data_IF_531051785276
#
_entry.id   IF_531051785276
#
_cell.length_a   1.000
_cell.length_b   1.000
_cell.length_c   1.000
_cell.angle_alpha   90.00
_cell.angle_beta   90.00
_cell.angle_gamma   90.00
#
_symmetry.space_group_name_H-M   'P 1'
#
loop_
_entity.id
_entity.type
_entity.pdbx_description
1 polymer ?
#
# COMPACT_ATOMS: atom_id res chain seq x y z
N UNK A 1 25.73 -6.57 14.08
CA UNK A 1 24.65 -6.51 14.86
C UNK A 1 24.28 -7.22 16.05
N UNK A 2 24.36 -6.78 16.86
CA UNK A 2 24.09 -7.92 18.58
C UNK A 2 22.95 -8.46 18.16
N UNK A 3 23.24 -9.40 18.48
CA UNK A 3 22.24 -11.37 18.40
C UNK A 3 20.73 -10.41 19.27
N UNK A 4 19.77 -9.96 18.23
CA UNK A 4 18.41 -9.91 18.71
C UNK A 4 18.16 -11.40 19.59
N UNK A 5 17.33 -11.06 20.78
CA UNK A 5 16.54 -12.14 21.55
C UNK A 5 16.00 -13.19 20.52
N UNK A 6 15.93 -14.35 20.39
CA UNK A 6 14.87 -14.68 19.25
C UNK A 6 13.76 -14.82 19.65
N UNK A 7 13.18 -14.77 21.18
CA UNK A 7 11.80 -14.45 21.38
C UNK A 7 11.01 -13.10 21.35
N UNK A 8 12.10 -12.12 21.78
CA UNK A 8 11.25 -10.80 20.91
C UNK A 8 11.74 -10.16 19.79
N UNK A 9 12.38 -11.05 18.80
CA UNK A 9 12.20 -10.79 17.46
C UNK A 9 10.93 -12.04 16.97
N UNK A 10 10.29 -13.04 17.94
CA UNK A 10 9.24 -13.68 17.30
C UNK A 10 8.13 -12.47 17.93
N UNK A 11 8.06 -12.01 19.02
CA UNK A 11 6.62 -10.84 19.24
C UNK A 11 6.80 -10.19 18.74
N UNK A 12 7.39 -9.27 18.16
CA UNK A 12 7.41 -8.06 17.18
C UNK A 12 7.02 -9.05 16.12
N UNK A 13 7.65 -10.15 15.57
CA UNK A 13 7.06 -10.20 13.90
C UNK A 13 5.61 -10.74 13.72
N UNK A 14 5.26 -10.92 15.41
CA UNK A 14 3.84 -12.06 15.25
C UNK A 14 3.03 -10.80 15.07
N UNK A 15 3.16 -9.51 16.30
CA UNK A 15 2.58 -8.20 16.26
C UNK A 15 2.04 -7.20 14.88
N UNK A 16 3.73 -7.09 14.24
CA UNK A 16 3.43 -6.51 12.98
C UNK A 16 2.52 -7.46 12.52
N UNK A 17 2.80 -8.92 12.06
CA UNK A 17 1.84 -9.88 11.40
C UNK A 17 -0.14 -9.51 11.48
N UNK A 18 -0.15 -9.48 13.24
CA UNK A 18 -1.67 -8.90 13.73
C UNK A 18 -1.91 -7.72 13.22
N UNK A 19 -1.00 -6.67 13.33
CA UNK A 19 -1.38 -5.10 13.05
C UNK A 19 -2.26 -5.36 11.26
N UNK A 20 -0.98 -6.03 10.24
CA UNK A 20 -1.36 -6.29 9.05
C UNK A 20 -2.81 -6.66 8.55
N UNK A 21 -3.14 -7.55 9.43
CA UNK A 21 -4.36 -8.48 9.28
C UNK A 21 -5.39 -7.88 9.90
N UNK A 22 -5.38 -7.02 11.13
CA UNK A 22 -6.52 -5.82 11.71
C UNK A 22 -6.20 -4.79 10.35
N UNK A 23 -5.36 -4.44 9.70
CA UNK A 23 -6.22 -3.24 8.79
C UNK A 23 -6.55 -3.65 7.44
N UNK A 24 -6.31 -5.28 6.81
CA UNK A 24 -7.52 -5.88 6.38
C UNK A 24 -8.51 -5.93 6.84
N UNK A 25 -9.00 -6.23 7.73
CA UNK A 25 -10.03 -6.85 8.38
C UNK A 25 -10.97 -5.32 8.34
N UNK A 26 -10.09 -4.11 8.95
CA UNK A 26 -11.18 -2.87 8.98
C UNK A 26 -11.28 -2.42 7.60
N UNK A 27 -10.49 -2.59 6.70
CA UNK A 27 -10.60 -2.03 5.13
C UNK A 27 -12.05 -2.86 4.53
N UNK A 28 -11.95 -4.18 4.60
CA UNK A 28 -13.57 -5.37 4.42
C UNK A 28 -14.59 -4.53 5.10
N UNK A 29 -14.44 -4.25 6.57
CA UNK A 29 -15.61 -4.05 7.20
C UNK A 29 -16.09 -2.95 6.90
N UNK A 30 -15.08 -1.85 6.53
CA UNK A 30 -15.86 -0.49 5.88
C UNK A 30 -15.79 -0.19 4.77
N UNK A 31 -15.67 -0.73 3.84
CA UNK A 31 -15.27 -0.95 2.61
C UNK A 31 -17.07 -0.51 1.77
N UNK A 32 -17.92 0.48 1.10
CA UNK A 32 -18.95 0.21 0.46
C UNK A 32 -18.81 -0.06 -0.88
N UNK A 33 -17.44 -0.29 -1.23
CA UNK A 33 -17.37 -1.43 -2.50
C UNK A 33 -17.46 -3.09 -2.97
N UNK A 34 -18.17 -3.65 -3.09
CA UNK A 34 -18.47 -4.49 -3.40
C UNK A 34 -16.93 -5.53 -3.52
N UNK A 35 -16.07 -4.56 -4.51
CA UNK A 35 -14.47 -4.95 -5.37
C UNK A 35 -13.83 -5.06 -3.66
N UNK A 36 -13.97 -4.05 -2.90
CA UNK A 36 -13.23 -4.98 -1.42
C UNK A 36 -13.70 -5.99 -0.60
N UNK A 37 -14.56 -5.34 -0.41
CA UNK A 37 -15.68 -6.23 0.51
C UNK A 37 -16.00 -7.51 0.38
N UNK A 38 -16.03 -7.51 -0.81
CA UNK A 38 -16.55 -9.34 -1.12
C UNK A 38 -15.60 -10.11 -2.08
N UNK A 39 -15.32 -9.28 -3.02
CA UNK A 39 -13.95 -9.75 -4.33
C UNK A 39 -12.34 -9.83 -3.66
N UNK A 40 -12.53 -8.84 -2.73
CA UNK A 40 -11.06 -8.67 -1.55
C UNK A 40 -10.00 -8.10 -3.09
N UNK A 41 -10.46 -7.61 -3.24
CA UNK A 41 -9.07 -6.95 -5.40
C UNK A 41 -8.51 -5.85 -4.44
N UNK A 42 -8.39 -5.59 -3.41
CA UNK A 42 -6.86 -5.18 -2.41
C UNK A 42 -5.73 -5.66 -1.72
N UNK A 43 -4.63 -4.90 -1.49
CA UNK A 43 -3.54 -5.54 -0.67
C UNK A 43 -3.35 -4.61 0.33
N UNK A 44 -2.76 -4.81 1.37
CA UNK A 44 -2.39 -4.06 2.59
C UNK A 44 -1.02 -4.74 3.26
N UNK A 45 0.14 -3.71 3.16
CA UNK A 45 1.06 -3.68 3.77
C UNK A 45 1.79 -2.94 4.61
N UNK A 46 2.89 -3.44 5.55
CA UNK A 46 3.70 -2.43 6.42
C UNK A 46 4.99 -2.43 5.76
N UNK A 47 5.86 -1.61 5.71
CA UNK A 47 6.82 -1.47 4.94
C UNK A 47 7.63 -0.81 6.14
N UNK A 48 8.96 -0.68 6.11
CA UNK A 48 10.39 -0.03 6.85
C UNK A 48 10.33 1.27 6.58
N UNK A 49 11.27 2.42 6.81
CA UNK A 49 11.57 3.68 6.01
C UNK A 49 12.25 3.77 4.95
N UNK A 50 12.12 2.45 4.65
CA UNK A 50 13.20 2.24 2.51
C UNK A 50 12.42 2.02 2.21
N UNK A 51 11.06 1.67 2.57
CA UNK A 51 9.54 1.05 1.62
C UNK A 51 10.18 -0.60 1.61
N UNK A 52 10.78 -1.23 2.14
CA UNK A 52 10.71 -2.74 2.13
C UNK A 52 9.43 -3.36 3.06
N UNK A 53 9.21 -4.34 2.85
CA UNK A 53 8.12 -5.05 3.15
C UNK A 53 8.60 -5.57 4.20
N UNK A 54 7.57 -5.37 5.34
CA UNK A 54 7.91 -5.94 7.02
C UNK A 54 6.44 -6.98 7.02
N UNK A 55 5.62 -6.71 6.94
CA UNK A 55 4.41 -7.75 6.86
C UNK A 55 3.60 -6.87 5.91
N UNK A 56 2.38 -8.13 5.64
CA UNK A 56 1.24 -8.33 4.83
C UNK A 56 0.00 -8.92 5.34
N UNK A 57 -0.82 -8.04 4.74
CA UNK A 57 -2.16 -8.73 5.30
C UNK A 57 -2.20 -9.86 4.03
N UNK A 58 -3.04 -10.81 4.17
CA UNK A 58 -3.62 -11.81 2.65
C UNK A 58 -4.16 -10.83 1.94
N UNK A 59 -3.32 -11.33 0.50
CA UNK A 59 -3.50 -9.74 -0.60
C UNK A 59 -3.45 -10.52 -1.80
N UNK A 60 -3.67 -10.38 -2.79
CA UNK A 60 -3.48 -10.55 -4.19
C UNK A 60 -2.15 -10.41 -4.48
N UNK A 61 -0.79 -11.37 -4.91
CA UNK A 61 0.68 -11.16 -4.60
C UNK A 61 0.60 -10.43 -5.61
N UNK A 62 -0.26 -10.15 -6.76
CA UNK A 62 0.00 -8.43 -7.58
C UNK A 62 0.90 -7.36 -6.65
N UNK A 63 -0.33 -7.24 -6.02
CA UNK A 63 -0.07 -6.09 -5.21
C UNK A 63 0.82 -6.00 -3.66
N UNK A 64 1.07 -7.18 -3.70
CA UNK A 64 2.37 -7.44 -2.66
C UNK A 64 3.68 -7.17 -3.22
N UNK A 65 3.52 -7.61 -4.11
CA UNK A 65 4.85 -6.98 -5.91
C UNK A 65 4.55 -5.34 -5.52
N UNK A 66 3.95 -4.87 -5.66
CA UNK A 66 3.83 -3.55 -5.92
C UNK A 66 4.05 -2.52 -5.18
N UNK A 67 3.07 -2.69 -4.12
CA UNK A 67 3.05 -1.49 -3.13
C UNK A 67 4.30 -1.12 -2.55
N UNK A 68 5.07 -2.03 -2.34
CA UNK A 68 7.05 -1.50 -1.91
C UNK A 68 7.18 -0.67 -2.93
N UNK A 69 7.12 -1.37 -4.00
CA UNK A 69 8.13 0.03 -5.01
C UNK A 69 7.07 1.32 -5.32
N UNK A 70 5.84 0.89 -5.10
CA UNK A 70 4.88 2.02 -5.32
C UNK A 70 5.21 3.02 -4.28
N UNK A 71 6.19 2.74 -2.81
CA UNK A 71 6.25 3.56 -1.68
C UNK A 71 7.25 4.04 -2.24
N UNK A 72 8.96 2.85 -2.55
CA UNK A 72 9.68 3.55 -2.57
C UNK A 72 10.48 4.80 -3.90
N UNK A 73 9.27 4.81 -4.88
CA UNK A 73 8.73 5.83 -5.83
C UNK A 73 8.19 7.18 -5.05
N UNK A 74 8.05 7.12 -4.08
CA UNK A 74 6.69 8.30 -3.29
C UNK A 74 8.43 8.73 -2.25
N UNK A 75 9.53 8.03 -1.81
CA UNK A 75 10.21 8.12 -1.04
C UNK A 75 11.65 9.26 -1.81
N UNK A 76 11.72 8.28 -3.32
CA UNK A 76 13.00 8.79 -4.38
C UNK A 76 11.90 10.44 -4.51
N UNK A 77 11.12 10.58 -4.82
CA UNK A 77 10.40 11.72 -5.15
C UNK A 77 10.17 13.27 -4.15
N UNK A 78 9.34 12.94 -2.95
CA UNK A 78 9.72 13.47 -2.15
C UNK A 78 10.97 13.95 -0.72
N UNK A 79 12.27 12.60 -1.11
CA UNK A 79 13.08 12.80 -0.32
C UNK A 79 12.49 12.35 1.33
N UNK A 80 13.33 11.76 2.05
CA UNK A 80 13.80 11.33 3.65
C UNK A 80 12.74 12.38 4.66
N UNK A 81 12.95 13.66 4.42
CA UNK A 81 12.62 14.74 4.95
C UNK A 81 11.07 15.59 4.44
N UNK A 82 10.64 15.09 3.38
CA UNK A 82 9.39 15.49 2.66
C UNK A 82 8.13 14.52 2.80
N UNK A 83 8.22 14.06 4.03
CA UNK A 83 7.03 13.27 4.75
C UNK A 83 7.16 14.12 6.42
N UNK A 84 5.75 14.39 6.81
CA UNK A 84 5.16 14.62 8.18
C UNK A 84 3.85 13.34 8.38
N UNK A 85 4.27 13.74 10.11
CA UNK A 85 2.81 12.95 10.52
C UNK A 85 1.78 13.56 10.27
N UNK A 86 1.23 12.30 9.95
CA UNK A 86 -0.51 12.70 9.90
C UNK A 86 -0.72 12.83 8.26
N UNK A 87 0.30 12.65 7.35
CA UNK A 87 0.19 12.69 6.14
C UNK A 87 0.00 11.51 5.17
N UNK A 88 -1.10 11.52 4.47
CA UNK A 88 -1.71 10.46 3.24
C UNK A 88 -1.44 10.41 2.26
N UNK A 89 -0.53 9.57 1.66
CA UNK A 89 -0.16 10.17 0.37
C UNK A 89 -0.68 8.91 -0.47
N UNK A 90 -1.15 9.42 -1.96
CA UNK A 90 -2.50 8.95 -2.70
C UNK A 90 -1.45 8.64 -4.09
N UNK A 91 -1.44 7.33 -4.72
CA UNK A 91 -0.73 7.17 -6.28
C UNK A 91 -1.27 6.67 -6.52
N UNK A 92 -1.59 6.91 -8.10
CA UNK A 92 -2.47 5.64 -9.12
C UNK A 92 -1.17 5.92 -10.59
N UNK A 93 0.41 6.34 -10.28
CA UNK A 93 1.10 6.40 -11.10
C UNK A 93 1.11 5.35 -12.09
N UNK A 94 0.77 5.07 -13.56
CA UNK A 94 0.61 3.69 -14.38
C UNK A 94 2.54 3.27 -13.98
N UNK A 95 3.16 3.89 -14.34
CA UNK A 95 4.83 3.53 -13.87
C UNK A 95 5.26 3.24 -12.81
N UNK A 96 4.68 3.58 -11.36
CA UNK A 96 5.11 3.14 -10.52
C UNK A 96 4.51 2.05 -9.83
N UNK A 97 3.13 1.83 -9.97
CA UNK A 97 2.09 1.21 -9.29
C UNK A 97 2.06 -0.26 -9.91
N UNK A 98 2.64 -0.76 -11.00
CA UNK A 98 3.13 -1.46 -11.81
C UNK A 98 1.34 -2.60 -12.58
N UNK A 99 0.69 -2.34 -12.24
CA UNK A 99 -0.89 -3.13 -12.46
C UNK A 99 -1.60 -2.70 -13.47
N UNK A 100 -2.25 -1.84 -13.07
CA UNK A 100 -2.91 -0.75 -14.11
C UNK A 100 -3.12 0.68 -12.72
N UNK A 101 -4.00 1.72 -13.77
CA UNK A 101 -4.57 3.47 -12.99
C UNK A 101 -5.13 2.89 -11.93
N UNK A 102 -6.14 2.11 -12.16
CA UNK A 102 -7.62 1.81 -11.11
C UNK A 102 -6.55 0.76 -9.85
N UNK A 103 -5.82 0.71 -10.08
CA UNK A 103 -5.29 0.19 -8.95
C UNK A 103 -4.23 1.38 -7.59
N UNK A 104 -4.91 1.96 -7.06
CA UNK A 104 -4.46 3.43 -6.45
C UNK A 104 -4.07 2.90 -5.02
N UNK A 105 -2.68 2.97 -4.86
CA UNK A 105 -2.23 2.83 -3.69
C UNK A 105 -2.24 4.17 -2.76
N UNK A 106 -2.23 4.00 -1.55
CA UNK A 106 -2.39 4.79 -0.45
C UNK A 106 -1.34 4.65 0.72
N UNK A 107 -1.02 5.45 0.90
CA UNK A 107 0.29 5.07 2.42
C UNK A 107 0.21 6.25 3.08
N UNK A 108 0.93 6.29 4.36
CA UNK A 108 0.96 6.82 5.68
C UNK A 108 1.91 6.75 6.39
N UNK A 109 2.80 8.01 6.65
CA UNK A 109 4.21 7.73 7.20
C UNK A 109 3.63 6.86 8.64
N UNK A 110 4.73 6.54 9.00
CA UNK A 110 4.61 6.04 10.81
C UNK A 110 6.00 6.51 11.21
N UNK A 111 5.45 7.57 12.45
CA UNK A 111 6.79 8.54 13.15
C UNK A 111 6.57 7.70 14.42
N UNK A 112 8.12 7.67 15.22
CA UNK A 112 8.37 7.52 16.80
C UNK A 112 9.67 8.09 17.02
N UNK A 113 9.49 8.93 17.93
CA UNK A 113 10.27 10.30 18.56
C UNK A 113 10.95 11.16 17.68
N UNK A 114 9.74 11.54 17.10
CA UNK A 114 9.85 12.07 15.85
C UNK A 114 11.12 11.89 14.35
N UNK A 115 11.07 10.32 13.96
CA UNK A 115 11.75 9.60 13.11
C UNK A 115 10.65 9.26 12.37
N UNK A 116 10.78 8.95 11.33
CA UNK A 116 10.11 8.04 10.46
C UNK A 116 10.39 6.53 10.16
N UNK A 117 9.94 5.80 10.50
CA UNK A 117 9.98 4.40 10.53
C UNK A 117 9.66 3.39 10.07
N UNK A 118 8.59 3.86 9.38
CA UNK A 118 8.05 3.18 8.33
C UNK A 118 6.89 3.95 8.01
N UNK A 119 6.31 2.78 6.83
CA UNK A 119 4.87 2.63 6.17
C UNK A 119 3.31 2.05 6.76
N UNK A 120 2.52 2.28 6.81
CA UNK A 120 0.94 1.61 6.56
C UNK A 120 0.50 1.84 4.94
N UNK A 121 0.37 0.90 4.58
CA UNK A 121 -0.14 0.95 3.53
C UNK A 121 -1.48 -0.15 2.53
N UNK A 122 -2.00 0.42 2.05
CA UNK A 122 -3.16 -0.26 0.97
C UNK A 122 -2.76 0.00 -0.79
N UNK A 123 -3.09 -1.15 -1.36
CA UNK A 123 -3.76 -0.71 -2.72
C UNK A 123 -5.02 -1.29 -2.68
N UNK A 124 -5.54 -0.63 -3.31
CA UNK A 124 -6.75 -1.14 -3.70
C UNK A 124 -7.69 -0.48 -5.14
N UNK A 125 -8.32 -1.69 -5.68
CA UNK A 125 -8.91 -1.78 -7.12
C UNK A 125 -10.42 -0.60 -7.03
N UNK A 126 -10.22 0.36 -7.73
CA UNK A 126 -11.44 1.31 -8.21
C UNK A 126 -12.02 1.05 -9.52
N UNK A 127 -13.12 0.85 -9.29
CA UNK A 127 -14.00 0.62 -10.34
C UNK A 127 -14.42 1.29 -11.23
N UNK A 128 -13.75 2.74 -11.30
CA UNK A 128 -13.54 3.92 -12.38
C UNK A 128 -12.66 4.77 -12.00
N UNK A 129 -11.85 5.02 -12.61
CA UNK A 129 -11.04 6.54 -12.49
C UNK A 129 -11.61 7.71 -13.45
N UNK A 130 -12.73 8.01 -13.96
CA UNK A 130 -12.54 8.78 -15.29
C UNK A 130 -11.97 8.79 -16.47
N UNK A 131 -11.68 7.45 -16.78
CA UNK A 131 -11.25 7.46 -18.17
C UNK A 131 -12.61 7.63 -19.24
N UNK A 132 -11.63 7.37 -20.37
CA UNK A 132 -12.35 7.56 -22.09
C UNK A 132 -14.16 6.66 -21.60
N UNK A 133 -13.85 5.64 -21.44
CA UNK A 133 -15.41 4.94 -21.09
C UNK A 133 -15.50 4.46 -19.28
N UNK A 134 -16.98 4.76 -19.45
CA UNK A 134 -16.91 3.89 -17.77
C UNK A 134 -16.84 2.54 -18.01
N UNK A 135 -16.00 2.44 -16.51
CA UNK A 135 -15.65 1.75 -15.84
C UNK A 135 -13.88 1.61 -16.58
N UNK A 136 -12.61 1.10 -15.30
CA UNK A 136 -11.54 1.50 -15.26
C UNK A 136 -10.97 0.54 -15.97
N UNK A 137 -11.43 -0.09 -17.19
CA UNK A 137 -10.80 -0.65 -18.23
C UNK A 137 -11.38 -0.19 -19.75
N UNK A 138 -10.65 0.39 -20.76
CA UNK A 138 -11.56 0.68 -22.17
C UNK A 138 -10.58 -0.50 -23.23
N UNK A 139 -10.52 -1.42 -23.93
CA UNK A 139 -9.95 -2.37 -25.06
C UNK A 139 -9.35 -1.25 -26.05
N UNK A 140 -10.05 0.28 -26.06
CA UNK A 140 -9.62 0.56 -27.63
C UNK A 140 -8.94 1.82 -26.91
N UNK A 141 -8.29 2.55 -25.54
CA UNK A 141 -7.53 3.06 -25.36
C UNK A 141 -6.12 3.17 -26.29
N UNK A 142 -5.22 3.75 -26.81
CA UNK A 142 -4.09 3.85 -27.16
C UNK A 142 -2.82 4.80 -26.62
N UNK A 143 -3.27 5.48 -24.93
CA UNK A 143 -2.66 6.06 -24.88
C UNK A 143 -2.89 6.24 -23.34
N UNK A 144 -2.23 6.32 -22.49
CA UNK A 144 -2.43 6.40 -20.79
C UNK A 144 -3.37 7.95 -20.21
N UNK A 145 -3.14 9.06 -21.78
CA UNK A 145 -4.13 10.31 -21.64
C UNK A 145 -5.34 10.24 -21.74
N UNK A 146 -5.67 9.29 -21.97
CA UNK A 146 -7.29 8.66 -22.38
C UNK A 146 -7.77 8.22 -21.20
#
# INVERSE_FOLDING_TARGET
MKKTDPITRQVIRNAARAAAAEMQTTLIKTAHSPLIYEVQDFGVVMTNRFGQLISEGSALAGFLACLPPSIQAGIELFGSDGFSDGDVILSNEPYDTGTHISDVALYTPIFYADELVGFASVMAHWADIGGYAPGGWCPTTTDVHQ
#
